data_IF_340712428229
#
_entry.id   IF_340712428229
#
_cell.length_a   1.000
_cell.length_b   1.000
_cell.length_c   1.000
_cell.angle_alpha   90.00
_cell.angle_beta   90.00
_cell.angle_gamma   90.00
#
_symmetry.space_group_name_H-M   'P 1'
#
loop_
_entity.id
_entity.type
_entity.pdbx_description
1 polymer ?
#
# COMPACT_ATOMS: atom_id res chain seq x y z
N UNK A 1 11.03 54.13 -11.70
CA UNK A 1 10.07 52.46 -11.82
C UNK A 1 10.68 51.30 -12.02
N UNK A 2 10.91 50.83 -11.27
CA UNK A 2 10.97 49.08 -11.03
C UNK A 2 9.98 48.43 -9.76
N UNK A 3 10.32 47.31 -10.02
CA UNK A 3 9.48 46.18 -9.07
C UNK A 3 7.91 46.58 -9.22
N UNK A 4 7.57 45.14 -10.25
CA UNK A 4 6.38 43.91 -10.20
C UNK A 4 6.38 43.19 -11.43
N UNK A 5 7.29 41.98 -11.43
CA UNK A 5 7.63 41.79 -12.26
C UNK A 5 8.24 39.81 -11.78
N UNK A 6 8.20 39.58 -11.02
CA UNK A 6 8.76 38.66 -9.95
C UNK A 6 8.13 37.78 -9.64
N UNK A 7 6.61 37.32 -9.60
CA UNK A 7 5.78 36.62 -8.64
C UNK A 7 5.24 35.72 -9.43
N UNK A 8 4.99 35.41 -10.68
CA UNK A 8 3.58 35.03 -11.29
C UNK A 8 4.31 33.57 -11.99
N UNK A 9 6.09 33.50 -11.78
CA UNK A 9 6.38 32.36 -12.17
C UNK A 9 6.68 30.89 -11.52
N UNK A 10 6.33 31.03 -10.04
CA UNK A 10 6.41 30.55 -8.87
C UNK A 10 5.41 29.52 -8.39
N UNK A 11 4.55 29.78 -9.20
CA UNK A 11 3.17 29.37 -8.76
C UNK A 11 2.85 28.02 -9.69
N UNK A 12 3.23 28.08 -10.96
CA UNK A 12 2.86 26.63 -11.57
C UNK A 12 3.73 25.44 -11.64
N UNK A 13 4.45 25.45 -10.89
CA UNK A 13 5.20 24.15 -10.60
C UNK A 13 4.60 23.26 -9.57
N UNK A 14 4.02 23.80 -8.39
CA UNK A 14 3.60 23.07 -7.49
C UNK A 14 2.42 22.38 -7.44
N UNK A 15 1.70 22.83 -8.77
CA UNK A 15 0.63 22.02 -9.33
C UNK A 15 0.77 20.25 -9.56
N UNK A 16 2.08 20.08 -9.35
CA UNK A 16 2.09 18.51 -9.26
C UNK A 16 1.14 17.93 -8.19
N UNK A 17 -0.41 17.49 -10.12
CA UNK A 17 -1.63 16.57 -8.91
C UNK A 17 -1.50 16.15 -7.80
N UNK A 18 -2.12 16.51 -6.83
CA UNK A 18 -2.07 15.44 -5.65
C UNK A 18 -3.53 14.75 -5.77
N UNK A 19 -3.22 14.01 -6.83
CA UNK A 19 -3.95 12.92 -6.97
C UNK A 19 -3.98 12.18 -5.51
N UNK A 20 -5.41 11.98 -4.84
CA UNK A 20 -5.72 10.81 -3.77
C UNK A 20 -5.16 10.00 -3.67
N UNK A 21 -4.45 9.28 -3.28
CA UNK A 21 -3.75 8.03 -3.44
C UNK A 21 -4.58 6.89 -3.15
N UNK A 22 -5.51 6.89 -2.97
CA UNK A 22 -7.22 6.20 -2.70
C UNK A 22 -8.00 6.52 -3.71
N UNK A 23 -7.89 7.28 -4.70
CA UNK A 23 -8.69 6.87 -6.07
C UNK A 23 -8.14 6.69 -7.08
N UNK A 24 -6.61 6.12 -6.70
CA UNK A 24 -5.73 5.53 -8.17
C UNK A 24 -6.01 4.38 -8.66
N UNK A 25 -6.05 4.44 -9.85
CA UNK A 25 -6.67 3.04 -10.24
C UNK A 25 -5.51 2.28 -10.74
N UNK A 26 -5.20 1.50 -9.90
CA UNK A 26 -4.13 0.28 -9.96
C UNK A 26 -4.18 -0.49 -11.01
N UNK A 27 -5.52 -0.65 -12.12
CA UNK A 27 -5.17 -1.78 -13.37
C UNK A 27 -4.14 -1.53 -14.26
N UNK A 28 -3.29 -0.43 -14.24
CA UNK A 28 -2.18 -0.34 -14.85
C UNK A 28 -0.93 -0.69 -14.60
N UNK A 29 -1.20 -0.99 -13.25
CA UNK A 29 0.45 -2.29 -12.92
C UNK A 29 0.34 -3.71 -12.64
N UNK A 30 1.16 -4.05 -14.23
CA UNK A 30 0.63 -5.38 -14.67
C UNK A 30 2.04 -5.76 -13.44
N UNK A 31 1.82 -7.25 -12.58
CA UNK A 31 2.22 -7.82 -12.11
C UNK A 31 2.35 -9.20 -13.05
N UNK A 32 3.79 -9.58 -13.02
CA UNK A 32 3.71 -11.12 -13.98
C UNK A 32 3.00 -12.67 -13.39
N UNK A 33 2.30 -12.94 -14.30
CA UNK A 33 1.80 -14.12 -13.93
C UNK A 33 0.67 -13.65 -12.80
N UNK A 34 -0.17 -12.72 -12.38
CA UNK A 34 -0.78 -12.47 -11.64
C UNK A 34 -1.93 -11.93 -12.30
N UNK A 35 -2.83 -11.78 -12.07
CA UNK A 35 -4.31 -11.46 -12.30
C UNK A 35 -5.26 -10.83 -11.23
N UNK A 36 -6.18 -9.51 -11.10
CA UNK A 36 -6.59 -8.97 -10.22
C UNK A 36 -7.65 -10.11 -9.90
N UNK A 37 -7.85 -10.00 -8.27
CA UNK A 37 -8.74 -11.61 -7.44
C UNK A 37 -9.87 -11.62 -7.66
N UNK A 38 -10.37 -12.72 -8.35
CA UNK A 38 -11.69 -12.92 -8.44
C UNK A 38 -12.66 -12.09 -6.99
N UNK A 39 -14.07 -12.10 -6.82
CA UNK A 39 -14.62 -11.00 -5.34
C UNK A 39 -15.08 -13.19 -4.79
N UNK A 40 -13.94 -13.76 -4.19
CA UNK A 40 -15.46 -14.87 -3.39
C UNK A 40 -16.43 -14.16 -2.57
N UNK A 41 -16.77 -15.74 -1.52
CA UNK A 41 -17.77 -15.86 -1.26
C UNK A 41 -17.15 -14.94 0.44
N UNK A 42 -16.68 -15.44 1.08
CA UNK A 42 -15.61 -14.49 2.25
C UNK A 42 -16.05 -13.06 2.00
N UNK A 43 -15.11 -12.50 0.98
CA UNK A 43 -15.49 -10.69 0.70
C UNK A 43 -16.70 -10.42 0.52
N UNK A 44 -17.28 -11.32 0.07
CA UNK A 44 -19.16 -10.89 -0.39
C UNK A 44 -19.43 -10.90 1.13
N UNK A 45 -19.48 -11.93 2.19
CA UNK A 45 -20.01 -12.06 3.02
C UNK A 45 -20.00 -10.87 4.09
N UNK A 46 -18.58 -9.81 3.81
CA UNK A 46 -18.07 -8.76 4.60
C UNK A 46 -18.30 -7.56 3.91
N UNK A 47 -19.18 -7.79 2.42
CA UNK A 47 -19.75 -6.07 1.89
C UNK A 47 -18.49 -6.00 0.68
N UNK A 48 -18.03 -6.77 0.11
CA UNK A 48 -16.50 -6.18 -0.67
C UNK A 48 -17.48 -7.13 -2.10
N UNK A 49 -17.77 -6.04 -2.68
CA UNK A 49 -18.26 -6.97 -4.50
C UNK A 49 -17.69 -6.34 -5.55
N UNK A 50 -16.41 -5.67 -5.39
CA UNK A 50 -15.61 -5.29 -6.59
C UNK A 50 -14.03 -5.38 -6.02
N UNK A 51 -13.21 -5.53 -6.84
CA UNK A 51 -11.72 -5.42 -6.91
C UNK A 51 -11.00 -4.30 -7.93
N UNK A 52 -10.38 -3.38 -7.24
CA UNK A 52 -9.86 -2.62 -5.87
C UNK A 52 -11.53 -2.54 -5.42
N UNK A 53 -11.16 -2.20 -3.90
CA UNK A 53 -12.71 -1.26 -3.36
C UNK A 53 -11.87 -0.54 -2.17
N UNK A 54 -12.57 0.39 -2.18
CA UNK A 54 -12.58 1.15 -0.81
C UNK A 54 -13.85 1.19 0.30
N UNK A 55 -13.24 1.28 1.49
CA UNK A 55 -14.12 1.05 2.85
C UNK A 55 -13.51 2.31 4.04
N UNK A 56 -14.74 2.37 4.37
CA UNK A 56 -14.40 3.61 5.75
C UNK A 56 -15.59 3.34 7.18
N UNK A 57 -15.82 1.79 6.65
CA UNK A 57 -16.86 1.09 7.99
C UNK A 57 -15.53 0.55 8.62
N UNK A 58 -15.67 0.99 9.88
CA UNK A 58 -14.82 0.29 10.90
C UNK A 58 -14.67 -1.18 11.40
N UNK A 59 -15.95 -1.52 10.93
CA UNK A 59 -16.59 -2.65 11.58
C UNK A 59 -15.97 -3.96 10.43
N UNK A 60 -15.69 -3.42 9.35
CA UNK A 60 -15.45 -3.89 7.79
C UNK A 60 -13.89 -4.00 8.13
N UNK A 61 -13.32 -2.54 8.49
CA UNK A 61 -11.95 -2.01 8.48
C UNK A 61 -10.76 -3.17 9.75
N UNK A 62 -11.62 -3.58 11.12
CA UNK A 62 -11.19 -4.41 11.82
C UNK A 62 -11.61 -6.02 11.46
N UNK A 63 -12.24 -6.66 10.36
CA UNK A 63 -12.00 -7.91 9.97
C UNK A 63 -10.67 -8.19 8.68
N UNK A 64 -10.25 -6.81 8.42
CA UNK A 64 -9.43 -6.91 7.56
C UNK A 64 -7.81 -6.66 7.81
N UNK A 65 -7.76 -5.69 8.99
CA UNK A 65 -6.14 -5.46 9.66
C UNK A 65 -6.61 -6.25 10.39
N UNK A 66 -6.47 -7.40 11.66
CA UNK A 66 -5.83 -7.79 12.83
C UNK A 66 -5.32 -6.94 13.87
N UNK A 67 -4.41 -5.70 13.31
CA UNK A 67 -3.55 -4.98 14.25
C UNK A 67 -4.42 -4.50 15.56
N UNK A 68 -4.47 -4.17 16.77
CA UNK A 68 -4.31 -3.37 17.68
C UNK A 68 -5.24 -2.40 17.24
N UNK A 69 -4.44 -1.48 16.47
CA UNK A 69 -4.48 -0.40 16.11
C UNK A 69 -5.14 -0.15 14.70
N UNK A 70 -6.02 -0.85 14.17
CA UNK A 70 -7.23 -1.08 13.29
C UNK A 70 -8.05 0.10 13.38
N UNK A 71 -8.76 0.19 14.31
CA UNK A 71 -9.56 1.28 14.93
C UNK A 71 -9.36 2.64 14.46
N UNK A 72 -7.78 3.10 14.22
CA UNK A 72 -7.47 4.17 14.00
C UNK A 72 -7.79 4.66 12.16
N UNK A 73 -7.94 3.29 11.63
CA UNK A 73 -7.98 3.67 10.56
C UNK A 73 -9.45 4.53 9.65
N UNK A 74 -9.59 4.95 8.93
CA UNK A 74 -10.48 6.17 8.45
C UNK A 74 -10.84 5.60 7.20
N UNK A 75 -10.13 5.61 6.49
CA UNK A 75 -10.86 4.77 5.06
C UNK A 75 -9.18 3.10 4.94
N UNK A 76 -9.95 3.11 4.10
CA UNK A 76 -9.00 1.68 3.75
C UNK A 76 -9.19 1.59 2.24
N UNK A 77 -7.87 1.33 1.30
CA UNK A 77 -8.19 0.84 -0.03
C UNK A 77 -7.61 -0.51 -0.28
N UNK A 78 -7.98 -1.19 -1.15
CA UNK A 78 -7.36 -2.69 -1.10
C UNK A 78 -7.17 -2.62 -2.25
N UNK A 79 -6.07 -3.09 -3.04
CA UNK A 79 -6.28 -3.91 -4.73
C UNK A 79 -5.85 -5.24 -3.98
N UNK A 80 -5.91 -6.53 -4.95
CA UNK A 80 -5.70 -7.55 -4.51
C UNK A 80 -5.43 -8.52 -5.98
N UNK A 81 -4.20 -8.99 -6.07
CA UNK A 81 -3.81 -9.91 -6.95
C UNK A 81 -3.85 -11.20 -6.89
N UNK A 82 -4.18 -12.45 -7.68
CA UNK A 82 -4.20 -13.67 -7.60
C UNK A 82 -3.28 -14.06 -8.44
N UNK A 83 -2.59 -15.14 -8.30
CA UNK A 83 -1.94 -16.65 -8.74
C UNK A 83 -2.51 -17.66 -8.88
N UNK A 84 -3.19 -18.38 -10.33
CA UNK A 84 -4.03 -19.53 -10.03
C UNK A 84 -3.47 -20.54 -9.25
N UNK A 85 -1.95 -19.97 -9.14
CA UNK A 85 -0.89 -21.42 -8.00
C UNK A 85 -1.08 -21.37 -6.24
N UNK A 86 -1.52 -20.20 -6.51
CA UNK A 86 -2.25 -20.06 -4.96
C UNK A 86 -1.43 -18.89 -4.00
N UNK A 87 -0.19 -18.31 -4.91
CA UNK A 87 0.05 -17.28 -4.34
C UNK A 87 -0.40 -15.56 -4.75
N UNK A 88 -0.50 -15.02 -3.60
CA UNK A 88 -1.31 -13.45 -3.42
C UNK A 88 -0.38 -12.39 -3.77
N UNK A 89 -0.95 -11.10 -3.83
CA UNK A 89 0.10 -9.75 -3.61
C UNK A 89 -1.03 -8.61 -4.23
N UNK A 90 -0.48 -7.91 -3.65
CA UNK A 90 -1.10 -6.49 -4.17
C UNK A 90 -0.68 -5.10 -2.83
N UNK A 91 -2.16 -4.43 -2.61
CA UNK A 91 -1.56 -3.14 -1.73
C UNK A 91 -2.89 -3.13 -1.17
N UNK A 92 -2.49 -2.44 0.30
CA UNK A 92 -3.69 -1.88 1.33
C UNK A 92 -2.71 -0.70 1.37
N UNK A 93 -4.03 0.96 1.37
CA UNK A 93 -3.71 1.99 1.91
C UNK A 93 -4.50 2.09 2.64
N UNK A 94 -4.00 2.68 4.03
CA UNK A 94 -4.35 3.02 5.09
C UNK A 94 -4.69 4.63 5.41
N UNK A 95 -5.43 5.88 5.31
CA UNK A 95 -5.56 6.72 5.84
C UNK A 95 -5.98 6.83 6.97
N UNK A 96 -5.17 7.98 7.57
CA UNK A 96 -5.61 8.51 9.43
C UNK A 96 -5.97 9.88 9.06
N UNK A 97 -6.84 10.18 10.39
CA UNK A 97 -7.06 11.26 10.80
C UNK A 97 -5.73 12.19 10.56
N UNK A 98 -4.86 12.00 11.31
CA UNK A 98 -3.63 12.26 11.90
C UNK A 98 -2.89 12.18 11.64
N UNK A 99 -1.77 12.48 12.27
CA UNK A 99 0.01 12.10 12.34
C UNK A 99 0.03 11.12 13.45
N UNK A 100 -0.48 11.99 14.61
CA UNK A 100 -0.04 10.38 15.94
C UNK A 100 -0.55 8.95 15.67
N UNK A 101 -2.55 9.08 15.00
CA UNK A 101 -3.34 7.80 14.93
C UNK A 101 -1.75 6.64 13.67
N UNK A 102 -1.43 7.76 12.92
CA UNK A 102 -0.72 7.34 11.78
C UNK A 102 1.10 6.58 12.15
N UNK A 103 1.43 7.40 13.43
CA UNK A 103 2.53 6.72 13.52
C UNK A 103 2.22 5.64 15.01
N UNK A 104 1.69 6.00 15.69
CA UNK A 104 0.82 4.78 16.34
C UNK A 104 0.71 3.06 15.61
N UNK A 105 0.22 3.56 14.57
CA UNK A 105 0.04 2.36 13.44
C UNK A 105 1.21 1.60 12.93
N UNK A 106 2.42 2.27 12.66
CA UNK A 106 3.80 2.08 12.04
C UNK A 106 4.61 1.49 12.94
N UNK A 107 4.36 2.10 14.12
CA UNK A 107 4.94 1.44 15.46
C UNK A 107 4.91 0.03 15.15
N UNK A 108 4.11 -0.25 14.94
CA UNK A 108 3.41 -2.07 15.30
C UNK A 108 4.03 -2.95 14.31
N UNK A 109 4.61 -1.99 13.09
CA UNK A 109 4.97 -2.57 12.15
C UNK A 109 6.20 -2.90 11.83
N UNK A 110 6.42 -4.52 11.26
CA UNK A 110 7.80 -4.67 11.10
C UNK A 110 8.24 -4.87 10.03
N UNK A 111 9.94 -5.17 9.34
CA UNK A 111 10.12 -5.33 8.01
C UNK A 111 9.88 -7.21 8.24
N UNK A 112 9.58 -6.97 6.83
CA UNK A 112 9.24 -8.47 6.55
C UNK A 112 10.05 -8.56 4.41
N UNK A 113 10.38 -9.69 4.19
CA UNK A 113 11.15 -10.02 3.17
C UNK A 113 9.57 -10.01 2.17
N UNK A 114 8.40 -10.06 2.04
CA UNK A 114 7.25 -10.15 1.49
C UNK A 114 6.71 -8.98 1.50
N UNK A 115 7.37 -7.73 2.02
CA UNK A 115 6.32 -6.76 1.82
C UNK A 115 6.54 -5.10 1.54
N UNK A 116 6.50 -4.13 1.45
CA UNK A 116 7.42 -3.17 1.85
C UNK A 116 6.01 -2.01 2.20
N UNK A 117 6.33 -0.69 3.01
CA UNK A 117 5.73 0.00 3.63
C UNK A 117 6.28 1.14 3.06
N UNK A 118 5.53 2.45 2.57
CA UNK A 118 5.29 3.83 2.10
C UNK A 118 4.59 4.52 2.94
N UNK A 119 4.70 5.82 3.28
CA UNK A 119 3.96 6.77 3.85
C UNK A 119 3.76 8.28 2.46
N UNK A 120 2.92 8.48 2.25
CA UNK A 120 2.19 9.90 1.56
C UNK A 120 1.41 10.50 2.35
N UNK A 121 1.21 11.67 2.29
CA UNK A 121 0.53 12.64 3.76
C UNK A 121 0.33 11.77 4.80
N UNK A 122 -0.89 11.48 5.44
CA UNK A 122 -1.69 10.73 6.56
C UNK A 122 -1.98 9.44 5.56
N UNK A 123 -1.41 8.69 4.79
CA UNK A 123 -1.79 7.66 4.10
C UNK A 123 -0.34 6.70 4.54
N UNK A 124 -0.87 5.46 5.12
CA UNK A 124 0.16 4.49 5.20
C UNK A 124 -0.01 3.03 3.59
N UNK A 125 1.10 3.04 2.95
CA UNK A 125 0.63 2.09 1.52
C UNK A 125 1.44 1.05 2.15
N UNK A 126 1.25 0.11 2.37
CA UNK A 126 1.54 -1.65 2.04
C UNK A 126 1.81 -2.80 1.22
N UNK A 127 2.73 -2.61 0.44
CA UNK A 127 2.45 -2.99 -0.77
C UNK A 127 3.58 -4.92 0.12
N UNK A 128 2.67 -5.88 -0.97
CA UNK A 128 2.80 -7.22 -0.51
C UNK A 128 3.00 -8.33 -1.73
N UNK A 129 3.33 -9.15 -1.86
CA UNK A 129 3.79 -10.31 -2.34
C UNK A 129 4.34 -11.61 -1.91
N UNK A 130 3.03 -12.94 -2.30
CA UNK A 130 3.65 -13.85 -2.02
C UNK A 130 4.09 -14.83 -3.04
N UNK A 131 4.40 -14.31 -4.16
CA UNK A 131 5.05 -15.21 -5.30
C UNK A 131 6.18 -15.42 -4.92
N UNK A 132 6.38 -16.74 -4.69
CA UNK A 132 7.04 -18.07 -4.34
C UNK A 132 7.33 -18.40 -6.35
N UNK A 133 8.43 -18.19 -6.63
CA UNK A 133 9.24 -18.88 -7.26
C UNK A 133 10.02 -18.41 -8.06
N UNK A 134 11.26 -19.03 -7.87
CA UNK A 134 12.88 -18.71 -8.87
C UNK A 134 12.87 -19.29 -10.06
N UNK A 135 11.51 -19.10 -11.13
CA UNK A 135 11.74 -19.65 -12.34
C UNK A 135 12.48 -18.58 -13.47
N UNK A 136 13.40 -19.19 -14.05
CA UNK A 136 14.23 -18.75 -14.54
C UNK A 136 13.72 -17.39 -15.70
N UNK A 137 13.91 -16.50 -15.99
CA UNK A 137 12.90 -15.60 -17.07
C UNK A 137 11.56 -15.29 -16.84
N UNK A 138 10.94 -15.20 -15.01
CA UNK A 138 10.04 -14.68 -14.48
C UNK A 138 10.28 -13.53 -13.22
N UNK A 139 9.23 -12.75 -13.41
CA UNK A 139 9.32 -12.05 -12.21
C UNK A 139 9.11 -12.63 -10.84
N UNK A 140 10.02 -12.23 -9.59
CA UNK A 140 10.17 -12.93 -8.65
C UNK A 140 9.37 -12.04 -7.52
N UNK A 141 9.13 -12.04 -6.42
CA UNK A 141 8.28 -11.16 -5.24
C UNK A 141 8.86 -10.34 -4.99
N UNK A 142 10.49 -9.89 -5.25
CA UNK A 142 11.07 -9.05 -5.19
C UNK A 142 10.92 -8.00 -6.31
N UNK A 143 11.29 -8.35 -7.43
CA UNK A 143 10.64 -7.96 -9.05
C UNK A 143 8.91 -6.70 -8.52
N UNK A 144 7.99 -7.36 -8.12
CA UNK A 144 6.37 -7.16 -7.99
C UNK A 144 6.77 -6.27 -6.74
N UNK A 145 7.42 -6.64 -5.67
CA UNK A 145 7.68 -5.00 -4.59
C UNK A 145 8.38 -3.68 -5.14
N UNK A 146 9.20 -4.04 -6.04
CA UNK A 146 10.57 -3.26 -6.44
C UNK A 146 9.59 -2.55 -7.50
N UNK A 147 8.30 -3.17 -8.57
CA UNK A 147 7.50 -2.41 -9.33
C UNK A 147 6.16 -1.40 -8.84
N UNK A 148 5.67 -2.21 -7.63
CA UNK A 148 4.66 -1.19 -6.92
C UNK A 148 5.49 0.22 -6.08
N UNK A 149 6.78 -0.23 -5.61
CA UNK A 149 7.17 0.94 -4.53
C UNK A 149 7.86 1.66 -5.85
N UNK A 150 8.00 1.36 -6.81
CA UNK A 150 8.49 2.55 -7.97
C UNK A 150 7.24 3.17 -8.24
N UNK A 151 6.54 2.43 -8.62
CA UNK A 151 4.85 3.41 -9.06
C UNK A 151 4.46 4.40 -7.69
N UNK A 152 4.53 4.21 -6.46
CA UNK A 152 4.35 4.75 -5.26
C UNK A 152 5.09 6.18 -5.10
N UNK A 153 6.65 5.50 -5.26
CA UNK A 153 7.05 6.59 -5.32
C UNK A 153 7.38 7.66 -6.04
N UNK A 154 6.93 7.01 -7.41
CA UNK A 154 6.91 8.32 -8.81
C UNK A 154 5.59 9.05 -8.61
N UNK A 155 4.38 9.15 -7.45
CA UNK A 155 3.63 9.49 -6.77
C UNK A 155 3.96 10.85 -5.65
N UNK A 156 5.13 10.02 -5.46
CA UNK A 156 5.18 11.13 -4.25
C UNK A 156 5.51 10.47 -2.77
N UNK A 157 5.10 9.00 -2.50
CA UNK A 157 5.03 8.23 -1.51
C UNK A 157 6.43 8.01 -1.16
N UNK A 158 6.73 7.74 0.20
CA UNK A 158 8.62 7.18 0.69
C UNK A 158 8.42 6.07 1.61
N UNK A 159 9.32 5.65 1.09
CA UNK A 159 9.77 4.42 1.73
C UNK A 159 9.94 4.31 3.25
N UNK A 160 9.41 3.97 3.77
CA UNK A 160 9.73 3.58 5.62
C UNK A 160 10.67 2.39 5.93
N UNK A 161 11.63 2.85 6.69
CA UNK A 161 12.84 1.80 7.56
C UNK A 161 12.11 1.15 8.35
N UNK A 162 10.95 0.24 8.76
CA UNK A 162 11.06 -0.18 9.59
C UNK A 162 12.07 -1.31 10.34
N UNK A 163 11.70 -1.22 11.98
CA UNK A 163 12.22 -1.89 12.73
C UNK A 163 12.29 -3.82 12.29
N UNK A 164 13.24 -4.27 12.46
CA UNK A 164 13.34 -5.75 12.34
C UNK A 164 12.61 -6.36 13.71
N UNK A 165 11.18 -7.44 13.66
CA UNK A 165 11.08 -7.71 14.41
C UNK A 165 11.93 -8.88 15.41
N UNK A 166 12.18 -8.46 16.43
CA UNK A 166 13.57 -8.96 17.38
C UNK A 166 12.73 -10.36 18.00
N UNK A 167 11.50 -10.71 17.91
CA UNK A 167 10.98 -11.99 18.86
C UNK A 167 10.94 -13.03 17.64
N UNK A 168 11.08 -13.02 16.73
CA UNK A 168 11.32 -13.73 15.78
C UNK A 168 12.78 -13.83 15.74
N UNK A 169 13.62 -13.57 16.33
CA UNK A 169 15.00 -13.88 16.61
C UNK A 169 14.99 -15.70 16.93
N UNK A 170 14.77 -16.63 16.69
CA UNK A 170 15.07 -17.71 17.28
C UNK A 170 16.55 -18.17 17.21
N UNK A 171 16.76 -18.15 18.47
CA UNK A 171 17.75 -18.79 19.36
C UNK A 171 18.62 -19.69 18.58
N UNK A 172 19.50 -19.36 17.47
CA UNK A 172 20.08 -21.06 16.95
C UNK A 172 21.00 -20.97 18.48
N UNK A 173 20.85 -21.94 19.00
CA UNK A 173 21.87 -22.95 20.38
C UNK A 173 22.04 -24.07 19.93
#
# INVERSE_FOLDING_TARGET
MKKILLLIGFISFQAIFSQNIMELDLKNVELQGMKPAKINQEMKNIGIVQNPFVIDNPDIISKLDYRENSFLIKKMYTFIYDNPKGSDGGVVINEFANKKDLDAYLAQTFEQSNYRVLVKDLCVIRIWSDYSLHVKGRETSEDHLNKLEKYYTHLGAKKVILKIDESIITKVE
#
